data_IF_035187173811
#
_entry.id   IF_035187173811
#
_cell.length_a   1.000
_cell.length_b   1.000
_cell.length_c   1.000
_cell.angle_alpha   90.00
_cell.angle_beta   90.00
_cell.angle_gamma   90.00
#
_symmetry.space_group_name_H-M   'P 1'
#
loop_
_entity.id
_entity.type
_entity.pdbx_description
1 polymer ?
#
# COMPACT_ATOMS: atom_id res chain seq x y z
N UNK A 1 6.64 -14.76 2.51
CA UNK A 1 7.64 -14.26 1.40
C UNK A 1 6.78 -13.13 0.39
N UNK A 2 6.84 -13.12 -0.53
CA UNK A 2 5.89 -12.01 -0.96
C UNK A 2 5.50 -12.64 -2.33
N UNK A 3 4.69 -11.97 -3.23
CA UNK A 3 4.12 -12.73 -4.23
C UNK A 3 3.49 -14.19 -4.27
N UNK A 4 4.03 -15.04 -4.95
CA UNK A 4 3.38 -16.34 -5.17
C UNK A 4 3.53 -16.96 -3.74
N UNK A 5 4.50 -16.38 -2.71
CA UNK A 5 5.19 -17.16 -1.50
C UNK A 5 4.63 -16.81 -0.39
N UNK A 6 3.42 -15.80 -0.32
CA UNK A 6 2.71 -15.65 0.52
C UNK A 6 2.20 -14.20 0.64
N UNK A 7 0.99 -13.77 1.67
CA UNK A 7 0.41 -12.10 1.54
C UNK A 7 1.07 -11.55 2.71
N UNK A 8 1.67 -12.10 3.56
CA UNK A 8 2.48 -11.26 5.07
C UNK A 8 1.03 -10.84 5.74
N UNK A 9 1.26 -10.37 7.05
CA UNK A 9 2.37 -10.42 7.23
C UNK A 9 3.24 -11.49 7.63
N UNK A 10 4.76 -11.58 7.52
CA UNK A 10 5.50 -12.38 8.58
C UNK A 10 5.35 -13.15 9.57
N UNK A 11 5.35 -14.47 9.79
CA UNK A 11 4.70 -15.22 10.93
C UNK A 11 6.01 -14.82 11.53
N UNK A 12 5.93 -15.24 12.93
CA UNK A 12 7.14 -14.59 14.11
C UNK A 12 7.59 -13.29 13.83
N UNK A 13 6.80 -12.30 12.74
CA UNK A 13 7.47 -10.71 13.07
C UNK A 13 6.48 -9.86 13.95
N UNK A 14 7.06 -9.02 14.22
CA UNK A 14 6.33 -7.73 14.99
C UNK A 14 4.86 -7.22 14.13
N UNK A 15 4.74 -7.93 13.16
CA UNK A 15 3.53 -7.20 12.53
C UNK A 15 2.13 -8.44 12.61
N UNK A 16 2.51 -9.53 12.96
CA UNK A 16 1.97 -10.96 12.46
C UNK A 16 0.20 -10.78 13.44
N UNK A 17 0.38 -10.15 14.83
CA UNK A 17 -0.45 -10.41 15.13
C UNK A 17 -1.76 -9.34 14.97
N UNK A 18 -1.22 -7.93 14.59
CA UNK A 18 -2.34 -7.60 14.66
C UNK A 18 -3.27 -8.01 13.18
N UNK A 19 -2.98 -8.71 12.07
CA UNK A 19 -4.25 -9.70 11.52
C UNK A 19 -5.09 -10.04 12.07
N UNK A 20 -4.86 -10.57 13.22
CA UNK A 20 -5.93 -11.02 13.86
C UNK A 20 -6.40 -10.08 15.60
N UNK A 21 -6.15 -9.01 15.55
CA UNK A 21 -6.21 -7.94 16.41
C UNK A 21 -7.85 -7.06 16.18
N UNK A 22 -8.57 -7.64 14.62
CA UNK A 22 -9.23 -6.89 14.02
C UNK A 22 -10.67 -7.38 14.93
N UNK A 23 -10.98 -8.54 15.35
CA UNK A 23 -12.18 -9.46 16.02
C UNK A 23 -13.57 -8.93 16.33
N UNK A 24 -13.33 -7.88 15.69
CA UNK A 24 -14.51 -6.23 15.74
C UNK A 24 -15.67 -6.33 14.42
N UNK A 25 -15.16 -7.18 13.64
CA UNK A 25 -15.79 -7.18 12.65
C UNK A 25 -16.94 -8.26 12.23
N UNK A 26 -18.18 -8.32 13.45
CA UNK A 26 -19.17 -8.41 13.21
C UNK A 26 -19.65 -8.77 11.71
N UNK A 27 -20.01 -10.12 11.06
CA UNK A 27 -20.57 -10.23 10.10
C UNK A 27 -20.82 -8.97 9.00
N UNK A 28 -20.62 -9.67 7.56
CA UNK A 28 -20.86 -8.97 6.18
C UNK A 28 -23.10 -9.34 6.73
N UNK A 29 -23.44 -8.64 7.49
CA UNK A 29 -24.68 -8.47 7.83
C UNK A 29 -25.23 -7.08 6.72
N UNK A 30 -25.04 -6.64 6.24
CA UNK A 30 -25.31 -5.09 5.25
C UNK A 30 -26.36 -5.55 4.72
N UNK A 31 -27.46 -5.50 4.41
CA UNK A 31 -27.65 -5.61 3.48
C UNK A 31 -27.96 -4.68 2.06
N UNK A 32 -26.63 -3.76 1.93
CA UNK A 32 -25.95 -3.27 0.61
C UNK A 32 -24.70 -3.91 0.26
N UNK A 33 -25.42 -3.95 -0.74
CA UNK A 33 -23.87 -4.68 -1.63
C UNK A 33 -23.19 -3.62 -2.07
N UNK A 34 -21.43 -3.31 -2.31
CA UNK A 34 -20.34 -2.59 -2.91
C UNK A 34 -20.66 -2.49 -4.27
N UNK A 35 -21.69 -1.77 -4.65
CA UNK A 35 -21.77 -2.06 -6.32
C UNK A 35 -20.31 -1.42 -6.94
N UNK A 36 -19.80 -3.17 -7.77
CA UNK A 36 -18.86 -2.62 -8.75
C UNK A 36 -18.75 -3.49 -9.99
N UNK A 37 -18.48 -3.03 -10.74
CA UNK A 37 -18.80 -3.61 -12.01
C UNK A 37 -17.95 -4.83 -12.30
N UNK A 38 -18.42 -6.11 -12.36
CA UNK A 38 -17.84 -7.39 -12.86
C UNK A 38 -17.42 -7.63 -14.35
N UNK A 39 -17.66 -6.61 -15.52
CA UNK A 39 -17.78 -6.84 -16.55
C UNK A 39 -16.14 -6.99 -17.21
N UNK A 40 -15.43 -8.17 -16.63
CA UNK A 40 -13.76 -8.52 -16.85
C UNK A 40 -13.50 -8.29 -18.48
N UNK A 41 -13.17 -7.08 -18.87
CA UNK A 41 -13.17 -6.88 -20.81
C UNK A 41 -11.03 -8.14 -20.51
N UNK A 42 -10.92 -8.57 -21.73
CA UNK A 42 -9.45 -8.99 -21.86
C UNK A 42 -8.37 -7.59 -21.45
N UNK A 43 -7.49 -7.78 -20.79
CA UNK A 43 -6.66 -6.50 -20.26
C UNK A 43 -6.20 -6.44 -21.37
N UNK A 44 -6.27 -5.18 -21.88
CA UNK A 44 -6.06 -4.42 -23.21
C UNK A 44 -4.59 -3.82 -22.94
N UNK A 45 -3.64 -4.37 -24.31
CA UNK A 45 -2.10 -3.65 -24.47
C UNK A 45 -1.75 -1.86 -23.43
N UNK A 46 -3.10 -1.42 -23.42
CA UNK A 46 -3.08 0.13 -22.68
C UNK A 46 -3.15 0.09 -21.31
N UNK A 47 -4.12 -0.94 -20.80
CA UNK A 47 -3.44 -0.95 -19.30
C UNK A 47 -2.39 -1.78 -19.13
N UNK A 48 -2.09 -2.83 -19.61
CA UNK A 48 -0.97 -3.21 -19.46
C UNK A 48 0.52 -2.08 -19.56
N UNK A 49 0.28 -1.45 -20.09
CA UNK A 49 1.73 -0.18 -20.48
C UNK A 49 1.32 0.61 -19.01
N UNK A 50 -0.16 1.05 -19.03
CA UNK A 50 -0.30 2.07 -17.63
C UNK A 50 0.36 1.32 -16.26
N UNK A 51 0.66 0.33 -16.07
CA UNK A 51 0.55 -0.83 -14.78
C UNK A 51 2.02 -1.09 -14.77
N UNK A 52 2.93 -0.94 -16.27
CA UNK A 52 4.45 -1.22 -16.18
C UNK A 52 5.03 0.16 -15.82
N UNK A 53 4.49 1.69 -16.33
CA UNK A 53 5.18 2.80 -16.45
C UNK A 53 4.61 3.00 -15.00
N UNK A 54 3.48 2.23 -14.35
CA UNK A 54 3.38 2.37 -12.59
C UNK A 54 4.54 1.67 -12.01
N UNK A 55 5.08 0.56 -12.29
CA UNK A 55 6.27 -0.23 -11.45
C UNK A 55 7.06 0.24 -12.12
N UNK A 56 7.93 1.08 -12.98
CA UNK A 56 9.07 1.86 -13.48
C UNK A 56 9.22 2.49 -12.44
N UNK A 57 7.79 3.96 -11.89
CA UNK A 57 7.91 5.19 -11.73
C UNK A 57 8.34 4.78 -9.89
N UNK A 58 7.81 3.57 -9.28
CA UNK A 58 7.80 3.23 -7.93
C UNK A 58 9.57 2.88 -7.64
N UNK A 59 10.05 2.10 -8.76
CA UNK A 59 11.30 2.39 -8.70
C UNK A 59 12.30 3.32 -8.67
N UNK A 60 12.18 4.31 -9.30
CA UNK A 60 12.71 5.74 -8.84
C UNK A 60 11.97 6.23 -7.56
N UNK A 61 10.84 6.29 -6.99
CA UNK A 61 10.32 6.78 -5.72
C UNK A 61 10.79 5.86 -4.89
N UNK A 62 11.39 4.69 -4.86
CA UNK A 62 11.66 3.79 -4.09
C UNK A 62 13.43 4.39 -3.51
N UNK A 63 13.64 4.85 -4.21
CA UNK A 63 15.24 5.74 -3.85
C UNK A 63 15.09 6.97 -2.98
N UNK A 64 13.96 7.68 -3.41
CA UNK A 64 13.29 9.02 -2.33
C UNK A 64 13.29 8.91 -1.24
N UNK A 65 13.94 9.84 -0.42
CA UNK A 65 13.92 9.11 1.31
C UNK A 65 12.47 9.26 1.59
N UNK A 66 12.61 8.97 3.11
CA UNK A 66 10.94 9.46 3.61
C UNK A 66 10.98 10.85 3.98
N UNK A 67 11.73 11.56 4.31
CA UNK A 67 11.63 12.94 4.94
C UNK A 67 11.03 13.69 3.50
N UNK A 68 12.30 13.40 1.98
CA UNK A 68 11.51 13.83 0.77
C UNK A 68 10.15 13.66 0.53
N UNK A 69 9.29 12.59 0.71
CA UNK A 69 8.48 12.08 0.72
C UNK A 69 7.11 13.05 1.28
N UNK A 70 7.41 12.59 2.47
CA UNK A 70 7.05 13.68 3.66
C UNK A 70 6.65 15.02 3.18
N UNK A 71 7.50 15.21 2.74
CA UNK A 71 7.59 16.95 2.13
C UNK A 71 7.00 16.97 1.38
N UNK A 72 6.56 16.45 0.51
CA UNK A 72 6.35 15.92 -1.14
C UNK A 72 4.43 15.97 -0.69
N UNK A 73 4.54 14.75 0.00
CA UNK A 73 2.89 14.24 -0.35
C UNK A 73 1.83 15.09 0.81
N UNK A 74 2.51 15.49 2.17
CA UNK A 74 1.67 16.20 2.81
C UNK A 74 1.38 17.79 2.10
N UNK A 75 1.69 18.06 1.17
CA UNK A 75 1.95 19.56 0.62
C UNK A 75 -0.23 19.65 0.19
N UNK A 76 -0.42 18.23 -0.72
CA UNK A 76 -1.63 18.19 -1.37
C UNK A 76 -3.17 18.49 -0.97
N UNK A 77 -3.12 18.75 0.78
CA UNK A 77 -4.60 18.30 1.51
C UNK A 77 -4.29 18.76 3.00
N UNK A 78 -4.86 19.85 3.35
CA UNK A 78 -4.32 19.89 5.08
C UNK A 78 -5.30 19.01 5.79
N UNK A 79 -6.18 18.28 5.65
CA UNK A 79 -6.91 17.15 6.32
C UNK A 79 -5.43 16.11 6.08
N UNK A 80 -4.62 16.17 5.27
CA UNK A 80 -3.24 15.23 5.70
C UNK A 80 -2.51 15.48 6.73
N UNK A 81 -2.08 16.53 7.43
CA UNK A 81 -1.55 17.47 8.62
C UNK A 81 -2.17 17.34 9.42
N UNK A 82 -3.32 16.86 9.88
CA UNK A 82 -4.49 16.56 10.57
C UNK A 82 -4.28 15.29 11.89
N UNK A 83 -3.52 14.38 10.52
CA UNK A 83 -3.52 13.19 11.08
C UNK A 83 -2.09 12.77 11.72
N UNK A 84 -1.60 11.58 12.54
CA UNK A 84 -0.67 10.69 12.50
C UNK A 84 0.20 10.29 11.40
N UNK A 85 -0.10 10.75 10.48
CA UNK A 85 0.49 10.34 9.39
C UNK A 85 2.01 10.29 8.94
N UNK A 86 2.16 11.74 9.36
CA UNK A 86 3.90 12.38 8.94
C UNK A 86 4.59 11.36 10.11
N UNK A 87 4.23 11.31 11.61
CA UNK A 87 5.09 11.13 13.00
C UNK A 87 5.27 9.10 12.25
N UNK A 88 3.34 8.58 11.81
CA UNK A 88 4.08 6.94 12.22
C UNK A 88 4.88 6.42 11.02
N UNK A 89 5.20 7.25 9.63
CA UNK A 89 5.78 7.18 8.43
C UNK A 89 6.95 7.74 8.85
N UNK A 90 7.68 8.73 9.29
CA UNK A 90 8.71 8.74 10.13
C UNK A 90 9.31 7.56 11.18
N UNK A 91 8.60 7.32 12.22
CA UNK A 91 8.90 6.63 12.85
C UNK A 91 9.00 4.92 12.21
N UNK A 92 8.27 4.14 11.48
CA UNK A 92 7.91 3.26 10.71
C UNK A 92 8.84 2.79 9.04
N UNK A 93 9.04 4.10 8.90
CA UNK A 93 9.61 3.93 7.32
C UNK A 93 11.36 4.31 7.06
N UNK A 94 11.52 4.93 7.72
CA UNK A 94 12.30 5.66 8.03
C UNK A 94 13.95 5.12 7.87
N UNK A 95 13.86 3.73 8.93
CA UNK A 95 15.13 3.00 9.03
C UNK A 95 14.95 1.32 9.34
N UNK A 96 15.46 0.86 9.00
CA UNK A 96 15.27 -0.79 9.19
C UNK A 96 14.87 -1.21 10.88
N UNK A 97 14.21 -2.03 11.08
CA UNK A 97 14.34 -2.43 12.28
C UNK A 97 15.31 -3.26 12.88
N UNK A 98 16.02 -3.01 14.02
CA UNK A 98 17.24 -4.34 14.21
C UNK A 98 16.05 -5.58 14.84
N UNK A 99 16.56 -6.61 14.54
CA UNK A 99 15.81 -7.93 15.65
C UNK A 99 17.06 -8.22 16.26
N UNK A 100 17.10 -8.80 17.54
CA UNK A 100 17.85 -9.64 18.36
C UNK A 100 18.20 -11.09 17.21
N UNK A 101 19.31 -11.14 17.69
CA UNK A 101 19.89 -12.24 16.82
C UNK A 101 21.56 -12.84 17.62
N UNK A 102 21.59 -13.63 17.07
CA UNK A 102 23.21 -14.34 17.77
C UNK A 102 23.96 -13.28 17.20
N UNK A 103 25.71 -13.33 18.18
CA UNK A 103 27.09 -12.69 17.81
C UNK A 103 27.09 -12.71 16.12
N UNK A 104 27.77 -11.82 15.79
CA UNK A 104 29.01 -11.97 14.04
C UNK A 104 27.36 -11.96 13.13
N UNK A 105 26.47 -11.54 13.62
CA UNK A 105 25.03 -11.52 12.50
C UNK A 105 24.44 -10.16 12.98
N UNK A 106 24.05 -9.54 11.67
CA UNK A 106 23.36 -8.29 11.40
C UNK A 106 21.89 -9.02 11.03
N UNK A 107 20.78 -8.18 11.54
CA UNK A 107 19.51 -9.02 11.64
C UNK A 107 18.70 -7.59 11.49
N UNK A 108 17.42 -7.24 10.08
CA UNK A 108 17.25 -6.03 10.54
C UNK A 108 15.72 -6.81 9.39
N UNK A 109 14.69 -6.02 9.65
CA UNK A 109 13.44 -5.66 9.43
C UNK A 109 12.95 -3.99 8.42
N UNK A 110 12.99 -4.47 7.22
CA UNK A 110 12.76 -3.18 6.36
C UNK A 110 11.22 -2.93 6.03
N UNK A 111 10.97 -2.46 6.31
CA UNK A 111 9.11 -1.93 5.47
C UNK A 111 9.03 -1.19 3.87
N UNK A 112 9.12 -1.96 2.81
CA UNK A 112 9.10 -1.57 1.21
C UNK A 112 7.33 -0.81 0.85
N UNK A 113 7.38 -0.42 -0.17
CA UNK A 113 6.10 -0.52 -0.86
C UNK A 113 5.40 -1.84 -1.54
N UNK A 114 4.34 -2.21 -1.45
CA UNK A 114 3.58 -3.34 -1.91
C UNK A 114 3.52 -3.65 -3.25
N UNK A 115 3.76 -2.60 -4.16
CA UNK A 115 3.77 -2.66 -5.74
C UNK A 115 2.49 -1.41 -5.70
N UNK A 116 2.08 -1.78 -7.55
CA UNK A 116 1.02 -0.91 -8.00
C UNK A 116 -0.23 -1.29 -7.44
N UNK A 117 -1.10 -0.65 -7.19
CA UNK A 117 -2.24 -0.58 -6.24
C UNK A 117 -3.34 -0.25 -7.30
N UNK A 118 -4.45 -0.46 -6.91
CA UNK A 118 -5.69 0.29 -7.79
C UNK A 118 -6.79 0.89 -6.42
N UNK A 119 -6.84 2.38 -6.83
CA UNK A 119 -7.92 2.90 -6.08
C UNK A 119 -8.87 3.14 -6.58
N UNK A 120 -9.85 2.27 -6.17
CA UNK A 120 -11.54 2.13 -6.88
C UNK A 120 -12.18 3.86 -5.97
N UNK A 121 -12.84 4.01 -6.53
CA UNK A 121 -13.34 5.58 -5.88
C UNK A 121 -14.93 5.55 -6.17
N UNK A 122 -16.13 5.30 -5.84
CA UNK A 122 -17.72 5.45 -6.31
C UNK A 122 -17.84 6.72 -6.07
N UNK A 123 -19.00 7.51 -6.80
CA UNK A 123 -19.75 8.57 -6.40
C UNK A 123 -19.74 8.84 -4.86
N UNK A 124 -20.21 8.12 -4.09
CA UNK A 124 -20.45 8.53 -3.12
C UNK A 124 -19.43 8.20 -2.40
N UNK A 125 -18.25 8.06 -2.63
CA UNK A 125 -16.98 7.92 -1.55
C UNK A 125 -16.65 9.16 -0.97
N UNK A 126 -16.48 9.23 0.25
CA UNK A 126 -15.81 11.07 0.70
C UNK A 126 -14.64 10.93 1.03
N UNK A 127 -14.25 12.55 0.27
CA UNK A 127 -13.66 12.97 0.02
C UNK A 127 -11.86 12.92 0.48
N UNK A 128 -12.64 13.12 1.72
CA UNK A 128 -11.29 13.11 2.69
C UNK A 128 -10.48 11.96 2.78
N UNK A 129 -10.88 10.79 3.20
CA UNK A 129 -10.69 9.24 2.95
C UNK A 129 -10.09 8.87 1.49
N UNK A 130 -10.35 9.62 0.39
CA UNK A 130 -9.91 9.52 -1.01
C UNK A 130 -8.47 9.90 -0.92
N UNK A 131 -8.42 11.43 -0.56
CA UNK A 131 -6.62 11.88 -0.27
C UNK A 131 -6.07 11.66 0.40
N UNK A 132 -6.66 10.84 1.80
CA UNK A 132 -5.78 9.95 3.00
C UNK A 132 -5.36 8.93 2.52
N UNK A 133 -5.91 8.09 1.50
CA UNK A 133 -5.40 6.66 1.16
C UNK A 133 -4.65 7.19 -0.08
N UNK A 134 -4.49 8.05 -0.84
CA UNK A 134 -3.31 8.58 -2.10
C UNK A 134 -2.41 8.77 -1.42
N UNK A 135 -2.31 10.14 -0.06
CA UNK A 135 -1.29 9.93 0.44
C UNK A 135 -0.35 9.20 1.37
N UNK A 136 -0.94 8.10 2.12
CA UNK A 136 -0.95 6.95 2.45
C UNK A 136 -0.12 5.86 1.48
N UNK A 137 -0.41 5.63 0.52
CA UNK A 137 0.21 4.81 -0.25
C UNK A 137 1.40 5.53 -1.29
N UNK A 138 1.46 6.60 -1.33
CA UNK A 138 2.73 7.06 -1.91
C UNK A 138 3.71 7.29 -0.63
N UNK A 139 3.07 7.71 0.38
CA UNK A 139 3.91 7.59 1.61
C UNK A 139 4.51 6.33 1.71
N UNK A 140 3.91 4.76 1.62
CA UNK A 140 4.48 3.56 1.51
C UNK A 140 5.26 3.39 0.56
N UNK A 141 5.36 4.19 -0.27
CA UNK A 141 6.10 3.87 -1.49
C UNK A 141 5.37 3.24 -2.71
N UNK A 142 4.07 3.22 -2.94
CA UNK A 142 3.53 2.70 -3.85
C UNK A 142 2.70 3.18 -5.21
N UNK A 143 2.56 2.97 -6.15
CA UNK A 143 1.64 3.42 -7.53
C UNK A 143 0.32 3.47 -7.13
N UNK A 144 -0.14 4.34 -8.23
CA UNK A 144 -1.99 4.10 -7.99
C UNK A 144 -2.34 4.46 -9.31
N UNK A 145 -2.69 3.14 -9.85
CA UNK A 145 -3.87 3.24 -10.44
C UNK A 145 -5.84 3.64 -10.43
N UNK A 146 -5.98 5.01 -10.29
CA UNK A 146 -7.39 5.59 -9.41
C UNK A 146 -7.84 5.27 -11.07
N UNK A 147 -9.02 4.31 -10.26
CA UNK A 147 -10.60 4.32 -11.10
C UNK A 147 -11.39 5.28 -10.05
N UNK A 148 -12.12 6.36 -10.81
CA UNK A 148 -12.84 7.17 -10.09
C UNK A 148 -14.32 7.01 -11.18
N UNK A 149 -15.45 7.75 -10.29
CA UNK A 149 -17.05 8.10 -10.74
C UNK A 149 -16.47 9.11 -11.05
N UNK A 150 -17.67 9.74 -11.86
CA UNK A 150 -17.43 11.08 -12.72
C UNK A 150 -17.57 12.27 -11.79
N UNK A 151 -18.28 12.04 -10.38
CA UNK A 151 -18.50 12.96 -9.54
C UNK A 151 -16.73 13.59 -8.78
N UNK A 152 -16.00 12.83 -8.59
CA UNK A 152 -14.48 12.93 -8.16
C UNK A 152 -13.26 12.83 -8.80
N UNK A 153 -14.10 12.92 -10.59
CA UNK A 153 -13.44 13.32 -11.33
C UNK A 153 -12.24 14.52 -11.65
N UNK A 154 -12.62 15.77 -10.99
CA UNK A 154 -12.10 17.19 -10.73
C UNK A 154 -10.85 17.17 -10.09
N UNK A 155 -11.65 16.66 -8.74
CA UNK A 155 -11.03 16.25 -7.45
C UNK A 155 -9.49 15.69 -7.64
N UNK A 156 -9.62 14.43 -8.52
CA UNK A 156 -8.36 13.70 -8.84
C UNK A 156 -7.42 14.28 -9.49
N UNK A 157 -8.43 15.33 -10.55
CA UNK A 157 -7.23 16.27 -11.58
C UNK A 157 -6.23 16.78 -10.70
N UNK A 158 -7.09 17.54 -9.81
CA UNK A 158 -6.31 18.57 -8.86
C UNK A 158 -5.43 17.82 -8.35
N UNK A 159 -5.65 16.93 -7.39
CA UNK A 159 -4.77 16.32 -6.53
C UNK A 159 -3.39 15.62 -7.58
N UNK A 160 -3.71 15.06 -8.93
CA UNK A 160 -2.23 14.51 -9.66
C UNK A 160 -1.52 15.89 -10.43
N UNK A 161 -2.59 17.02 -10.51
CA UNK A 161 -1.93 17.98 -11.10
C UNK A 161 -0.84 18.87 -9.91
N UNK A 162 -1.23 19.25 -8.54
CA UNK A 162 -0.54 19.34 -7.69
C UNK A 162 0.76 18.51 -7.44
N UNK A 163 0.48 17.05 -7.45
CA UNK A 163 1.64 16.39 -6.55
C UNK A 163 2.59 16.23 -7.86
N UNK A 164 2.18 17.10 -9.39
CA UNK A 164 2.89 17.21 -10.52
C UNK A 164 3.86 18.12 -10.33
N UNK A 165 3.32 19.13 -9.86
CA UNK A 165 3.86 20.55 -9.56
C UNK A 165 5.04 20.18 -8.97
N UNK A 166 4.85 19.52 -7.71
CA UNK A 166 5.88 19.30 -6.70
C UNK A 166 7.27 18.35 -6.95
N UNK A 167 6.88 17.59 -8.13
CA UNK A 167 7.71 17.03 -9.03
C UNK A 167 7.70 15.57 -8.81
N UNK A 168 6.21 14.67 -8.16
CA UNK A 168 6.11 13.39 -8.52
C UNK A 168 6.24 12.89 -9.38
N UNK A 169 7.22 11.39 -9.45
CA UNK A 169 6.75 11.21 -10.83
C UNK A 169 5.89 11.11 -11.70
N UNK A 170 5.37 11.16 -12.94
CA UNK A 170 4.51 11.30 -13.54
C UNK A 170 3.38 9.82 -13.41
N UNK A 171 3.95 9.05 -13.32
CA UNK A 171 3.25 6.96 -13.01
C UNK A 171 3.34 6.55 -11.94
N UNK A 172 3.63 7.73 -11.13
CA UNK A 172 3.13 7.32 -9.61
C UNK A 172 1.75 7.04 -9.45
N UNK A 173 0.73 8.03 -10.04
CA UNK A 173 -0.66 8.14 -9.88
C UNK A 173 -0.97 8.45 -11.36
N UNK A 174 -1.57 7.79 -12.04
CA UNK A 174 -2.69 7.79 -13.08
C UNK A 174 -4.26 7.41 -13.19
N UNK A 175 -4.57 7.99 -13.56
CA UNK A 175 -6.41 7.68 -14.06
C UNK A 175 -6.58 7.13 -15.17
N UNK A 176 -7.50 6.07 -14.48
CA UNK A 176 -8.03 5.09 -15.41
C UNK A 176 -9.66 4.87 -15.69
N UNK A 177 -10.22 4.37 -16.42
CA UNK A 177 -11.61 4.37 -16.13
C UNK A 177 -12.35 3.27 -15.39
N UNK A 178 -12.95 3.58 -15.00
CA UNK A 178 -13.84 2.74 -13.74
C UNK A 178 -14.38 1.32 -13.77
N UNK A 179 -14.47 1.65 -15.68
CA UNK A 179 -15.10 -0.07 -16.16
C UNK A 179 -13.88 -0.95 -16.41
N UNK A 180 -13.27 -0.40 -16.46
CA UNK A 180 -11.52 -1.20 -16.34
C UNK A 180 -10.76 -1.67 -15.23
N UNK A 181 -11.68 -1.23 -14.23
CA UNK A 181 -11.15 -1.69 -12.75
C UNK A 181 -11.22 -3.32 -12.75
N UNK A 182 -12.29 -4.27 -13.09
CA UNK A 182 -12.22 -5.47 -12.98
C UNK A 182 -10.86 -6.04 -14.38
N UNK A 183 -10.91 -5.54 -15.28
CA UNK A 183 -9.36 -6.36 -15.53
C UNK A 183 -8.20 -5.37 -15.03
N UNK A 184 -7.89 -4.97 -14.65
CA UNK A 184 -6.87 -4.49 -14.17
C UNK A 184 -6.92 -5.41 -12.96
N UNK A 185 -7.85 -5.57 -12.06
CA UNK A 185 -7.38 -6.43 -10.94
C UNK A 185 -7.30 -8.01 -11.44
N UNK A 186 -7.15 -8.28 -12.93
CA UNK A 186 -6.37 -9.35 -12.99
C UNK A 186 -5.14 -9.29 -13.38
N UNK A 187 -4.28 -8.00 -13.33
CA UNK A 187 -2.66 -7.81 -14.12
C UNK A 187 -2.65 -8.49 -13.14
N UNK A 188 -1.19 -9.76 -13.39
CA UNK A 188 -0.29 -9.68 -12.26
C UNK A 188 0.64 -9.35 -12.08
N UNK A 189 1.09 -7.88 -11.81
CA UNK A 189 1.69 -7.01 -11.53
C UNK A 189 0.94 -6.19 -10.40
N UNK A 190 -0.59 -6.33 -10.30
CA UNK A 190 -1.21 -5.49 -9.76
C UNK A 190 -0.40 -6.02 -8.55
N UNK A 191 -0.50 -5.55 -6.95
CA UNK A 191 -0.58 -5.80 -5.69
C UNK A 191 -1.28 -5.48 -4.62
N UNK A 192 -2.17 -5.00 -4.51
CA UNK A 192 -3.47 -4.71 -3.99
C UNK A 192 -4.64 -3.72 -4.56
N UNK A 193 -5.60 -3.99 -3.78
CA UNK A 193 -7.21 -3.06 -4.42
C UNK A 193 -7.09 -2.07 -3.05
N UNK A 194 -7.48 -1.15 -3.10
CA UNK A 194 -8.25 0.11 -2.15
C UNK A 194 -9.94 0.45 -2.79
N UNK A 195 -11.02 0.22 -1.54
CA UNK A 195 -11.63 0.15 -1.83
C UNK A 195 -12.64 0.58 -0.56
N UNK A 196 -13.55 1.33 -0.67
CA UNK A 196 -14.31 1.86 0.45
C UNK A 196 -15.81 1.12 0.35
N UNK A 197 -16.31 0.31 1.14
CA UNK A 197 -17.17 -0.12 1.57
C UNK A 197 -18.41 0.98 2.29
N UNK A 198 -17.44 1.40 3.29
CA UNK A 198 -18.07 2.03 4.24
C UNK A 198 -19.54 1.22 5.30
N UNK A 199 -18.69 -0.55 5.07
CA UNK A 199 -19.90 -0.98 5.75
C UNK A 199 -20.59 -2.32 5.00
N UNK A 200 -20.74 -1.62 3.29
CA UNK A 200 -21.73 -2.04 2.36
C UNK A 200 -20.82 -3.77 2.24
N UNK A 201 -21.42 -4.45 1.61
CA UNK A 201 -20.33 -6.00 1.38
C UNK A 201 -20.20 -6.02 -0.25
N UNK A 202 -18.66 -6.06 0.50
CA UNK A 202 -17.63 -6.34 -0.53
C UNK A 202 -17.06 -7.55 -1.75
N UNK A 203 -18.24 -8.41 -0.99
CA UNK A 203 -18.34 -9.82 -1.46
C UNK A 203 -17.87 -9.87 -3.13
N UNK A 204 -18.52 -9.13 -3.67
CA UNK A 204 -18.69 -8.93 -5.47
C UNK A 204 -16.82 -9.28 -5.51
N UNK A 205 -16.67 -7.45 -4.78
CA UNK A 205 -15.31 -7.29 -5.26
C UNK A 205 -13.68 -8.21 -5.10
N UNK A 206 -14.18 -9.36 -3.73
CA UNK A 206 -14.04 -10.29 -3.35
C UNK A 206 -13.69 -11.55 -4.13
N UNK A 207 -14.73 -11.83 -4.53
CA UNK A 207 -14.85 -12.72 -5.47
C UNK A 207 -13.81 -12.26 -7.47
N UNK A 208 -13.88 -10.92 -7.17
CA UNK A 208 -13.39 -10.81 -8.43
C UNK A 208 -11.70 -11.08 -8.29
N UNK A 209 -11.47 -10.70 -7.26
CA UNK A 209 -9.87 -10.53 -6.92
C UNK A 209 -9.52 -11.78 -6.57
N UNK A 210 -10.17 -13.17 -6.34
CA UNK A 210 -10.16 -14.12 -5.95
C UNK A 210 -10.19 -14.56 -7.34
N UNK A 211 -10.56 -14.60 -8.67
CA UNK A 211 -10.27 -15.31 -9.99
C UNK A 211 -9.01 -15.23 -10.37
N UNK A 212 -8.24 -13.90 -9.94
CA UNK A 212 -6.71 -13.95 -10.65
C UNK A 212 -5.53 -15.44 -10.67
N UNK A 213 -5.45 -15.49 -11.01
CA UNK A 213 -4.62 -16.89 -11.23
C UNK A 213 -3.07 -16.12 -10.76
N UNK A 214 -2.76 -15.28 -10.19
CA UNK A 214 -1.65 -14.47 -10.01
C UNK A 214 -1.57 -14.67 -8.09
N UNK A 215 -0.64 -13.84 -7.80
CA UNK A 215 -0.11 -13.41 -6.04
C UNK A 215 -2.09 -13.14 -5.97
N UNK A 216 -2.51 -13.53 -4.49
CA UNK A 216 -3.26 -13.22 -3.27
C UNK A 216 -3.06 -11.90 -3.16
N UNK A 217 -3.54 -10.99 -3.38
CA UNK A 217 -3.51 -9.30 -3.03
C UNK A 217 -4.67 -9.19 -1.88
N UNK A 218 -4.47 -7.96 -0.95
CA UNK A 218 -5.11 -7.40 -0.27
C UNK A 218 -6.09 -6.59 -0.64
N UNK A 219 -7.29 -6.91 -0.09
CA UNK A 219 -8.57 -5.67 0.18
C UNK A 219 -8.26 -4.59 0.72
N UNK A 220 -7.96 -3.33 1.01
CA UNK A 220 -7.74 -2.39 1.97
C UNK A 220 -9.03 -1.41 2.13
N UNK A 221 -9.58 -1.54 3.08
CA UNK A 221 -10.86 -0.92 3.01
C UNK A 221 -10.72 0.12 4.25
N UNK A 222 -11.14 1.68 3.95
CA UNK A 222 -11.12 2.54 4.78
C UNK A 222 -11.97 1.80 6.25
N UNK A 223 -11.26 1.96 7.36
CA UNK A 223 -11.73 1.80 8.47
C UNK A 223 -12.85 2.95 8.79
N UNK A 224 -13.72 1.98 9.90
CA UNK A 224 -14.91 2.46 9.66
C UNK A 224 -14.97 3.86 10.77
N UNK A 225 -14.25 3.81 12.04
CA UNK A 225 -13.62 5.08 12.86
C UNK A 225 -12.26 5.47 12.63
N UNK A 226 -12.04 6.75 12.66
CA UNK A 226 -10.63 7.04 12.14
C UNK A 226 -9.98 6.78 13.06
N UNK A 227 -9.60 6.31 14.79
CA UNK A 227 -8.86 5.79 15.32
C UNK A 227 -8.01 4.64 14.65
N UNK A 228 -9.12 4.07 13.74
CA UNK A 228 -8.86 2.70 13.29
C UNK A 228 -7.66 2.96 11.95
N UNK A 229 -7.27 4.32 10.96
CA UNK A 229 -6.42 5.00 10.54
C UNK A 229 -5.15 4.78 10.99
N UNK A 230 -4.29 3.97 11.21
CA UNK A 230 -3.11 3.83 11.86
C UNK A 230 -2.28 2.75 11.60
N UNK A 231 -0.75 2.28 12.14
CA UNK A 231 -0.30 1.62 11.95
C UNK A 231 -0.78 0.41 10.69
N UNK A 232 -1.45 -0.82 11.76
CA UNK A 232 -1.94 -1.48 11.19
C UNK A 232 -3.17 -1.95 9.74
N UNK A 233 -3.46 -0.74 9.90
CA UNK A 233 -4.10 -0.27 8.83
C UNK A 233 -2.86 0.08 7.48
N UNK A 234 -2.09 0.81 7.53
CA UNK A 234 -1.03 1.09 6.72
C UNK A 234 -0.38 -0.60 6.09
N UNK A 235 -0.02 -1.81 7.05
CA UNK A 235 0.68 -2.79 6.74
C UNK A 235 -0.34 -3.13 5.64
N UNK A 236 -1.34 -2.58 4.32
CA UNK A 236 -2.13 -3.41 3.84
C UNK A 236 -1.23 -2.42 2.73
N UNK A 237 -0.42 -1.34 2.90
CA UNK A 237 0.28 -0.75 1.41
C UNK A 237 1.86 -1.31 1.75
N UNK A 238 2.21 -2.30 2.80
CA UNK A 238 3.78 -2.16 3.03
C UNK A 238 4.03 -4.22 2.59
N UNK A 239 5.08 -4.15 2.39
CA UNK A 239 5.72 -5.67 2.44
C UNK A 239 6.95 -5.43 3.24
N UNK A 240 6.80 -6.68 4.13
CA UNK A 240 8.29 -6.74 4.97
C UNK A 240 9.28 -7.78 4.12
N UNK A 241 10.58 -7.04 4.53
CA UNK A 241 12.30 -8.07 3.64
C UNK A 241 12.91 -7.59 5.12
N UNK A 242 12.76 -8.71 5.86
CA UNK A 242 14.29 -9.16 6.43
C UNK A 242 15.81 -9.69 5.74
N UNK A 243 16.49 -8.83 5.90
CA UNK A 243 17.93 -9.41 6.09
C UNK A 243 18.84 -9.71 6.97
N UNK A 244 19.21 -10.87 7.04
CA UNK A 244 20.50 -11.13 7.47
C UNK A 244 21.94 -11.58 7.12
N UNK A 245 22.85 -10.88 7.99
CA UNK A 245 24.33 -10.58 7.28
C UNK A 245 24.69 -10.93 8.54
N UNK A 246 25.72 -11.85 7.69
CA UNK A 246 27.08 -12.80 8.13
C UNK A 246 28.41 -11.65 8.29
N UNK A 247 28.39 -11.21 9.49
CA UNK A 247 29.16 -10.28 9.61
C UNK A 247 30.43 -11.12 10.30
N UNK A 248 31.11 -12.33 9.93
CA UNK A 248 31.74 -12.95 10.37
C UNK A 248 32.89 -14.26 9.39
N UNK A 249 31.74 -13.74 8.41
CA UNK A 249 32.27 -14.06 7.04
C UNK A 249 33.66 -14.39 6.66
N UNK A 250 34.27 -13.48 7.27
CA UNK A 250 35.75 -13.11 7.09
C UNK A 250 36.64 -13.94 7.87
N UNK A 251 36.21 -14.83 8.61
CA UNK A 251 36.84 -15.54 9.87
C UNK A 251 37.06 -14.57 11.30
N UNK A 252 36.27 -13.70 11.68
CA UNK A 252 36.41 -13.29 13.15
C UNK A 252 35.57 -12.34 13.69
N UNK A 253 34.51 -12.00 15.17
CA UNK A 253 33.85 -11.08 15.22
C UNK A 253 34.60 -10.30 15.82
N UNK A 254 34.93 -9.17 15.17
CA UNK A 254 35.62 -7.90 15.83
C UNK A 254 34.91 -7.27 17.07
N UNK A 255 33.47 -7.50 17.20
CA UNK A 255 32.24 -7.02 18.51
C UNK A 255 33.09 -7.95 19.66
N UNK A 256 33.51 -9.32 19.35
CA UNK A 256 33.88 -10.11 20.61
C UNK A 256 35.35 -9.59 21.19
N UNK A 257 36.36 -8.92 20.63
CA UNK A 257 37.42 -8.19 21.06
C UNK A 257 36.91 -7.32 21.88
N UNK A 258 36.32 -6.62 22.07
CA UNK A 258 35.47 -5.76 22.89
C UNK A 258 35.08 -6.30 24.39
N UNK A 259 34.73 -7.09 24.48
CA UNK A 259 34.05 -8.14 25.48
C UNK A 259 34.83 -7.71 26.72
N UNK A 260 34.43 -7.16 27.89
CA UNK A 260 35.44 -7.58 29.09
C UNK A 260 35.32 -8.55 29.92
N UNK A 261 35.50 -9.09 30.26
CA UNK A 261 35.75 -10.78 31.10
C UNK A 261 34.60 -10.56 32.45
#
# INVERSE_FOLDING_TARGET
GRGLSGTGPKAGGPNYLYRFSNAGTIGDQSSTNFAFNHDCKPLSPQLSDLVQRAKIAMGKWAYTSIQERVNMVLKVGEVITETSLEALVKDKLSHPLNLPGPTGESNQLSLHGRGVMILIIRDEDPAMPITLQIASALLCGCSLLICAGMHHHQMVIDILSHYKMLGLPKSMLQTVALDDSASLIQNPDIAGVIANSFGANSKALRQEMAKRSGCIIPLIEWPKINADYNYHWLLGFLSERTRTENLVARGGNTQLFNLSE
#
